data_IF_744317504372
#
_entry.id   IF_744317504372
#
_cell.length_a   1.000
_cell.length_b   1.000
_cell.length_c   1.000
_cell.angle_alpha   90.00
_cell.angle_beta   90.00
_cell.angle_gamma   90.00
#
_symmetry.space_group_name_H-M   'P 1'
#
loop_
_entity.id
_entity.type
_entity.pdbx_description
1 polymer ?
#
# COMPACT_ATOMS: atom_id res chain seq x y z
N UNK A 1 -14.35 -21.99 45.82
CA UNK A 1 -15.96 -21.67 45.22
C UNK A 1 -15.44 -20.96 43.23
N UNK A 2 -14.61 -20.41 42.98
CA UNK A 2 -14.46 -20.32 41.19
C UNK A 2 -13.83 -21.71 40.54
N UNK A 3 -13.49 -22.99 40.71
CA UNK A 3 -13.16 -23.58 39.62
C UNK A 3 -14.61 -24.36 39.27
N UNK A 4 -15.82 -25.10 40.31
CA UNK A 4 -16.96 -25.05 40.17
C UNK A 4 -17.53 -24.58 38.76
N UNK A 5 -17.90 -23.58 38.86
CA UNK A 5 -18.31 -22.32 38.29
C UNK A 5 -17.98 -22.43 36.87
N UNK A 6 -16.33 -22.86 36.70
CA UNK A 6 -15.99 -22.48 35.04
C UNK A 6 -16.27 -24.16 34.48
N UNK A 7 -16.37 -25.22 35.53
CA UNK A 7 -16.91 -26.51 34.53
C UNK A 7 -18.54 -26.58 34.54
N UNK A 8 -19.03 -25.79 35.44
CA UNK A 8 -20.40 -25.81 34.70
C UNK A 8 -20.71 -24.85 33.20
N UNK A 9 -20.17 -23.78 33.52
CA UNK A 9 -20.13 -23.09 32.75
C UNK A 9 -19.62 -23.54 30.75
N UNK A 10 -18.35 -24.14 31.00
CA UNK A 10 -17.88 -25.51 29.96
C UNK A 10 -18.88 -26.30 29.61
N UNK A 11 -19.75 -27.01 30.72
CA UNK A 11 -20.62 -28.19 30.50
C UNK A 11 -21.69 -27.17 29.41
N UNK A 12 -22.34 -25.96 30.29
CA UNK A 12 -23.41 -25.07 29.07
C UNK A 12 -22.92 -24.97 28.14
N UNK A 13 -21.71 -24.51 27.64
CA UNK A 13 -21.62 -24.45 26.42
C UNK A 13 -21.51 -25.63 25.41
N UNK A 14 -20.72 -26.77 25.98
CA UNK A 14 -20.47 -27.98 25.12
C UNK A 14 -22.52 -28.15 25.05
N UNK A 15 -23.11 -27.84 25.60
CA UNK A 15 -24.44 -28.73 25.58
C UNK A 15 -25.44 -27.68 24.31
N UNK A 16 -25.09 -26.76 24.42
CA UNK A 16 -25.55 -25.64 23.32
C UNK A 16 -25.14 -25.91 22.31
N UNK A 17 -23.63 -26.02 22.21
CA UNK A 17 -23.01 -26.32 20.34
C UNK A 17 -23.63 -27.66 20.53
N UNK A 18 -23.85 -28.79 21.41
CA UNK A 18 -24.68 -30.02 20.87
C UNK A 18 -25.63 -29.80 20.34
N UNK A 19 -26.96 -29.25 20.95
CA UNK A 19 -28.09 -28.58 20.45
C UNK A 19 -28.09 -28.14 19.33
N UNK A 20 -27.28 -27.24 18.93
CA UNK A 20 -27.09 -26.10 17.75
C UNK A 20 -26.64 -27.34 16.70
N UNK A 21 -26.17 -28.26 16.99
CA UNK A 21 -25.48 -29.35 15.85
C UNK A 21 -26.48 -30.74 15.55
N UNK A 22 -27.64 -30.87 16.78
CA UNK A 22 -28.41 -31.70 16.51
C UNK A 22 -29.55 -30.98 15.73
N UNK A 23 -29.87 -29.55 16.10
CA UNK A 23 -30.87 -28.57 15.26
C UNK A 23 -30.58 -28.41 13.31
N UNK A 24 -29.35 -28.15 13.25
CA UNK A 24 -28.38 -28.37 11.91
C UNK A 24 -28.83 -30.08 11.19
N UNK A 25 -29.02 -30.95 11.77
CA UNK A 25 -29.68 -32.12 11.40
C UNK A 25 -28.74 -33.02 9.93
N UNK A 26 -27.27 -32.75 10.62
CA UNK A 26 -26.09 -33.46 9.35
C UNK A 26 -25.23 -34.31 10.50
N UNK A 27 -25.62 -35.66 10.46
CA UNK A 27 -24.59 -36.34 10.97
C UNK A 27 -24.12 -36.78 12.45
N UNK A 28 -24.98 -37.70 12.97
CA UNK A 28 -24.54 -38.42 14.24
C UNK A 28 -22.90 -38.53 14.71
N UNK A 29 -22.33 -39.15 13.76
CA UNK A 29 -20.60 -38.94 13.91
C UNK A 29 -20.20 -37.69 14.25
N UNK A 30 -19.88 -36.32 13.96
CA UNK A 30 -19.56 -35.68 14.32
C UNK A 30 -19.92 -34.90 16.52
N UNK A 31 -20.79 -35.56 16.62
CA UNK A 31 -21.29 -35.40 17.87
C UNK A 31 -20.51 -35.94 18.79
N UNK A 32 -20.61 -37.41 18.71
CA UNK A 32 -19.20 -38.82 19.09
C UNK A 32 -18.02 -37.87 18.99
N UNK A 33 -17.37 -37.16 18.24
CA UNK A 33 -16.13 -36.82 18.10
C UNK A 33 -16.23 -35.19 18.76
N UNK A 34 -17.09 -34.75 19.10
CA UNK A 34 -16.94 -33.85 19.82
C UNK A 34 -16.64 -33.59 21.54
N UNK A 35 -17.88 -34.72 21.83
CA UNK A 35 -18.06 -35.45 23.43
C UNK A 35 -16.72 -36.29 23.48
N UNK A 36 -15.64 -36.52 22.62
CA UNK A 36 -14.67 -37.62 23.05
C UNK A 36 -13.35 -36.67 23.11
N UNK A 37 -13.76 -35.79 22.50
CA UNK A 37 -11.90 -34.96 22.23
C UNK A 37 -12.39 -33.03 22.30
N UNK A 38 -13.49 -33.18 23.36
CA UNK A 38 -13.30 -31.40 24.30
C UNK A 38 -12.77 -30.47 22.51
N UNK A 39 -11.58 -29.80 23.31
CA UNK A 39 -10.90 -28.86 22.88
C UNK A 39 -10.22 -29.07 21.28
N UNK A 40 -9.66 -30.30 21.36
CA UNK A 40 -9.25 -30.83 20.25
C UNK A 40 -10.62 -30.84 18.74
N UNK A 41 -11.53 -31.62 19.29
CA UNK A 41 -13.22 -31.73 18.56
C UNK A 41 -13.25 -30.52 17.87
N UNK A 42 -13.45 -29.59 18.40
CA UNK A 42 -13.76 -28.13 18.19
C UNK A 42 -12.93 -27.69 17.28
N UNK A 43 -11.50 -27.18 17.33
CA UNK A 43 -10.46 -27.39 16.20
C UNK A 43 -10.80 -27.73 14.79
N UNK A 44 -10.72 -29.00 15.37
CA UNK A 44 -11.22 -29.90 13.89
C UNK A 44 -12.31 -30.01 13.58
N UNK A 45 -13.43 -29.13 13.76
CA UNK A 45 -14.26 -29.10 13.23
C UNK A 45 -14.69 -27.58 12.43
N UNK A 46 -14.30 -26.61 13.11
CA UNK A 46 -13.49 -25.70 12.38
C UNK A 46 -12.71 -25.67 11.25
N UNK A 47 -11.88 -26.15 11.33
CA UNK A 47 -10.66 -26.91 10.02
C UNK A 47 -11.31 -27.47 9.14
N UNK A 48 -11.99 -28.15 9.71
CA UNK A 48 -12.57 -28.93 8.42
C UNK A 48 -13.95 -28.74 7.34
N UNK A 49 -15.19 -28.25 8.46
CA UNK A 49 -16.37 -27.80 8.25
C UNK A 49 -16.66 -26.47 7.91
N UNK A 50 -16.06 -25.40 8.70
CA UNK A 50 -16.42 -23.98 8.58
C UNK A 50 -15.46 -23.23 7.49
N UNK A 51 -14.14 -23.47 7.62
CA UNK A 51 -13.14 -23.42 6.78
C UNK A 51 -13.65 -23.55 5.15
N UNK A 52 -13.98 -24.69 4.61
CA UNK A 52 -14.42 -25.04 3.09
C UNK A 52 -15.71 -24.26 3.01
N UNK A 53 -16.84 -24.29 4.01
CA UNK A 53 -17.87 -23.09 3.72
C UNK A 53 -17.71 -21.57 3.25
N UNK A 54 -16.84 -21.12 3.93
CA UNK A 54 -16.36 -19.84 4.23
C UNK A 54 -15.44 -19.77 2.96
N UNK A 55 -14.67 -20.40 2.55
CA UNK A 55 -13.61 -20.67 0.85
C UNK A 55 -13.96 -20.34 -0.31
N UNK A 56 -16.10 -20.52 -0.35
CA UNK A 56 -16.77 -20.71 -1.30
C UNK A 56 -17.69 -19.66 -1.37
N UNK A 57 -17.50 -18.56 -0.37
CA UNK A 57 -18.33 -17.48 -0.53
C UNK A 57 -17.51 -16.73 -1.28
N UNK A 58 -18.04 -15.50 -2.04
CA UNK A 58 -17.76 -14.67 -3.38
C UNK A 58 -17.32 -13.96 -2.70
N UNK A 59 -17.33 -13.22 -1.46
CA UNK A 59 -16.68 -11.91 -0.55
C UNK A 59 -15.42 -12.48 -0.13
N UNK A 60 -15.41 -13.54 0.22
CA UNK A 60 -14.34 -14.12 0.56
C UNK A 60 -12.67 -14.41 -0.15
N UNK A 61 -13.53 -14.99 -1.53
CA UNK A 61 -12.57 -14.88 -2.86
C UNK A 61 -11.95 -13.71 -2.81
N UNK A 62 -12.70 -11.92 -2.47
CA UNK A 62 -12.24 -10.97 -2.80
C UNK A 62 -11.48 -10.58 -1.81
N UNK A 63 -11.41 -10.94 -0.46
CA UNK A 63 -10.75 -10.35 0.47
C UNK A 63 -9.56 -11.61 0.66
N UNK A 64 -9.71 -12.73 -0.08
CA UNK A 64 -8.32 -13.87 -0.14
C UNK A 64 -7.58 -12.93 -1.02
N UNK A 65 -8.20 -12.80 -2.60
CA UNK A 65 -7.25 -11.86 -3.47
C UNK A 65 -6.46 -10.59 -3.19
N UNK A 66 -7.06 -10.21 -2.06
CA UNK A 66 -6.34 -8.55 -1.35
C UNK A 66 -5.50 -9.13 -0.82
N UNK A 67 -5.79 -10.24 0.75
CA UNK A 67 -4.87 -11.19 1.40
C UNK A 67 -3.18 -12.07 0.68
N UNK A 68 -3.49 -12.20 -0.52
CA UNK A 68 -2.87 -13.26 -1.97
C UNK A 68 -2.15 -11.79 -2.48
N UNK A 69 -2.45 -10.66 -2.62
CA UNK A 69 -1.47 -9.82 -3.32
C UNK A 69 -0.65 -9.40 -1.76
N UNK A 70 -0.95 -9.27 -0.73
CA UNK A 70 0.32 -8.53 0.21
C UNK A 70 1.32 -10.16 0.74
N UNK A 71 0.99 -11.29 0.39
CA UNK A 71 1.48 -12.19 0.49
C UNK A 71 2.75 -12.85 -0.53
N UNK A 72 2.52 -12.04 -1.71
CA UNK A 72 2.72 -12.42 -3.25
C UNK A 72 2.99 -11.11 -3.85
N UNK A 73 3.61 -10.58 -3.39
CA UNK A 73 4.03 -8.47 -4.24
C UNK A 73 4.90 -9.09 -4.87
N UNK A 74 6.02 -10.18 -4.96
CA UNK A 74 6.61 -10.64 -6.07
C UNK A 74 6.16 -10.83 -7.56
N UNK A 75 4.97 -11.32 -7.43
CA UNK A 75 4.09 -11.29 -8.67
C UNK A 75 4.26 -10.50 -9.91
N UNK A 76 3.32 -9.45 -9.37
CA UNK A 76 3.63 -8.38 -9.81
C UNK A 76 4.47 -7.88 -10.59
N UNK A 77 5.86 -7.94 -10.12
CA UNK A 77 6.94 -7.58 -10.21
C UNK A 77 7.76 -8.38 -10.89
N UNK A 78 7.26 -9.91 -11.29
CA UNK A 78 7.71 -10.64 -12.05
C UNK A 78 7.11 -11.14 -13.51
N UNK A 79 5.46 -10.24 -13.32
CA UNK A 79 4.99 -10.07 -14.36
C UNK A 79 5.42 -8.69 -15.26
N UNK A 80 5.88 -7.42 -14.90
CA UNK A 80 6.15 -6.31 -15.27
C UNK A 80 8.15 -6.91 -15.75
N UNK A 81 8.17 -7.12 -15.42
CA UNK A 81 9.79 -7.61 -15.80
C UNK A 81 9.98 -8.58 -16.93
N UNK A 82 9.41 -9.62 -16.69
CA UNK A 82 8.81 -10.60 -17.79
C UNK A 82 8.00 -9.82 -19.38
N UNK A 83 7.27 -8.81 -19.15
CA UNK A 83 6.79 -7.89 -19.78
C UNK A 83 7.78 -6.83 -20.56
N UNK A 84 8.50 -6.27 -20.10
CA UNK A 84 9.46 -5.09 -20.09
C UNK A 84 10.50 -6.13 -20.56
N UNK A 85 10.91 -7.32 -20.66
CA UNK A 85 12.21 -7.96 -21.58
C UNK A 85 11.61 -8.49 -22.51
N UNK A 86 10.28 -9.14 -22.97
CA UNK A 86 9.80 -9.40 -23.93
C UNK A 86 9.54 -8.20 -25.15
N UNK A 87 8.87 -6.86 -24.42
CA UNK A 87 8.10 -5.96 -25.34
C UNK A 87 9.07 -4.54 -25.47
N UNK A 88 9.77 -4.30 -24.72
CA UNK A 88 10.89 -3.39 -24.30
C UNK A 88 10.34 -2.03 -24.62
N UNK A 89 8.75 -1.83 -24.64
CA UNK A 89 8.24 -0.47 -25.01
C UNK A 89 8.22 0.80 -23.55
N UNK A 90 7.94 1.20 -23.46
CA UNK A 90 8.15 2.58 -22.77
C UNK A 90 6.91 2.32 -21.92
N UNK A 91 5.52 1.85 -21.94
CA UNK A 91 4.64 1.67 -21.72
C UNK A 91 5.00 0.41 -20.56
N UNK A 92 5.62 -0.71 -21.10
CA UNK A 92 6.40 -1.92 -19.91
C UNK A 92 7.31 -1.77 -18.90
N UNK A 93 7.99 -0.61 -19.78
CA UNK A 93 9.10 0.29 -18.65
C UNK A 93 8.49 1.04 -17.33
N UNK A 94 7.58 1.75 -18.20
CA UNK A 94 6.78 2.25 -16.91
C UNK A 94 5.96 1.38 -15.94
N UNK A 95 5.42 0.38 -16.41
CA UNK A 95 4.64 -0.47 -15.50
C UNK A 95 5.83 -1.16 -14.66
N UNK A 96 7.15 -1.55 -14.96
CA UNK A 96 7.91 -2.04 -14.42
C UNK A 96 8.27 -1.03 -13.27
N UNK A 97 8.63 0.05 -13.30
CA UNK A 97 9.49 1.26 -12.49
C UNK A 97 8.14 1.56 -11.86
N UNK A 98 6.54 1.45 -11.85
CA UNK A 98 5.44 1.82 -10.33
C UNK A 98 5.43 0.48 -10.08
N UNK A 99 5.81 -1.10 -10.14
CA UNK A 99 5.88 -1.96 -9.42
C UNK A 99 7.64 -2.07 -8.57
N UNK A 100 8.46 -1.72 -9.22
CA UNK A 100 9.68 -1.60 -8.53
C UNK A 100 9.06 -0.07 -7.08
N UNK A 101 9.04 0.61 -7.48
CA UNK A 101 8.26 1.60 -6.17
C UNK A 101 8.03 0.94 -4.98
N UNK A 102 6.56 0.66 -5.57
CA UNK A 102 5.86 0.00 -4.76
C UNK A 102 6.66 -0.93 -4.04
N UNK A 103 7.55 -1.78 -4.60
CA UNK A 103 8.07 -2.42 -3.47
C UNK A 103 9.66 -1.81 -2.71
N UNK A 104 9.59 -0.65 -2.91
CA UNK A 104 10.54 0.00 -2.41
C UNK A 104 12.40 0.16 -3.33
N UNK A 105 12.43 -0.97 -4.28
CA UNK A 105 13.22 -0.90 -5.14
C UNK A 105 13.79 0.51 -6.00
N UNK A 106 13.50 1.61 -4.77
CA UNK A 106 13.27 2.83 -5.55
C UNK A 106 14.71 3.13 -6.86
N UNK A 107 15.83 2.69 -6.45
CA UNK A 107 16.85 2.97 -7.74
C UNK A 107 16.88 2.14 -8.75
N UNK A 108 16.32 0.83 -8.44
CA UNK A 108 15.59 0.30 -10.25
C UNK A 108 14.72 0.75 -10.57
N UNK A 109 13.60 1.21 -10.29
CA UNK A 109 12.92 2.37 -10.61
C UNK A 109 13.15 3.08 -11.13
N UNK A 110 14.01 4.47 -10.84
CA UNK A 110 14.49 5.26 -11.55
C UNK A 110 15.13 4.76 -12.43
N UNK A 111 15.96 3.59 -12.54
CA UNK A 111 16.67 2.96 -13.74
C UNK A 111 15.66 2.73 -15.21
N UNK A 112 14.24 2.13 -14.97
CA UNK A 112 13.75 2.10 -15.73
C UNK A 112 12.55 2.69 -16.32
N UNK A 113 12.24 4.08 -15.21
CA UNK A 113 12.04 5.53 -15.74
C UNK A 113 13.17 5.72 -17.17
N UNK A 114 14.06 6.22 -16.33
CA UNK A 114 15.78 6.65 -17.38
C UNK A 114 15.26 6.04 -18.71
N UNK A 115 15.09 4.78 -18.49
CA UNK A 115 15.21 4.36 -20.11
C UNK A 115 14.00 4.16 -20.89
N UNK A 116 12.58 4.50 -20.05
CA UNK A 116 11.83 5.24 -20.97
C UNK A 116 11.89 6.02 -20.73
N UNK A 117 12.41 7.05 -20.40
CA UNK A 117 12.18 8.62 -21.17
C UNK A 117 13.56 9.21 -21.80
N UNK A 118 13.39 8.14 -23.21
CA UNK A 118 14.22 8.48 -24.30
C UNK A 118 13.09 8.78 -25.35
N UNK A 119 13.52 9.44 -27.04
CA UNK A 119 13.26 9.47 -28.09
C UNK A 119 12.28 10.40 -27.82
N UNK A 120 10.70 9.84 -28.49
CA UNK A 120 9.47 10.68 -28.48
C UNK A 120 9.46 10.79 -27.03
N UNK A 121 9.61 10.12 -25.89
CA UNK A 121 9.31 10.18 -24.49
C UNK A 121 10.07 10.86 -23.90
N UNK A 122 11.49 11.56 -24.35
CA UNK A 122 11.91 12.46 -23.61
C UNK A 122 11.46 13.15 -22.32
N UNK A 123 10.92 13.93 -22.30
CA UNK A 123 9.78 14.65 -21.82
C UNK A 123 8.82 14.32 -21.21
N UNK A 124 8.11 13.27 -21.21
CA UNK A 124 6.84 12.41 -21.11
C UNK A 124 6.77 13.23 -19.40
N UNK A 125 5.74 13.98 -19.24
CA UNK A 125 5.52 14.46 -18.28
C UNK A 125 4.98 13.36 -16.70
N UNK A 126 4.57 12.29 -17.59
CA UNK A 126 3.96 11.34 -16.45
C UNK A 126 4.74 10.37 -16.17
N UNK A 127 6.03 10.23 -17.13
CA UNK A 127 7.64 9.36 -16.60
C UNK A 127 8.73 10.11 -15.96
N UNK A 128 8.87 11.49 -16.27
CA UNK A 128 9.38 12.35 -15.13
C UNK A 128 8.81 12.51 -13.73
N UNK A 129 7.89 12.73 -13.60
CA UNK A 129 6.84 12.68 -12.35
C UNK A 129 7.06 11.31 -11.62
N UNK A 130 6.81 10.34 -12.24
CA UNK A 130 7.37 8.54 -11.87
C UNK A 130 9.16 8.60 -11.21
N UNK A 131 9.71 9.12 -12.00
CA UNK A 131 11.39 9.43 -12.02
C UNK A 131 11.42 10.17 -10.76
N UNK A 132 11.35 11.34 -10.50
CA UNK A 132 11.50 12.03 -9.14
C UNK A 132 10.51 11.26 -7.93
N UNK A 133 9.24 10.89 -7.98
CA UNK A 133 8.79 10.32 -6.76
C UNK A 133 10.23 8.60 -6.97
N UNK A 134 10.82 8.10 -8.03
CA UNK A 134 11.25 7.13 -6.91
C UNK A 134 12.97 7.76 -6.80
N UNK A 135 13.54 8.57 -7.35
CA UNK A 135 14.55 9.33 -6.64
C UNK A 135 14.32 10.08 -5.39
N UNK A 136 12.89 10.41 -5.09
CA UNK A 136 12.44 11.32 -3.55
C UNK A 136 12.35 9.84 -2.81
N UNK A 137 11.70 8.69 -3.09
CA UNK A 137 12.08 7.67 -2.24
C UNK A 137 12.93 6.63 -2.20
N UNK A 138 14.11 6.57 -3.14
CA UNK A 138 15.54 6.04 -2.98
C UNK A 138 16.41 7.61 -1.83
N UNK A 139 15.93 8.23 -1.25
CA UNK A 139 16.54 9.19 -0.53
C UNK A 139 17.91 10.49 -1.29
N UNK A 140 17.07 10.53 -2.32
CA UNK A 140 17.52 11.68 -3.27
C UNK A 140 16.97 12.73 -3.82
N UNK A 141 16.51 13.63 -2.82
CA UNK A 141 15.78 14.94 -2.86
C UNK A 141 16.38 15.70 -3.80
N UNK A 142 17.72 15.97 -3.99
CA UNK A 142 18.16 16.89 -5.27
C UNK A 142 17.97 16.65 -6.19
N UNK A 143 18.50 15.08 -6.62
CA UNK A 143 17.55 14.58 -8.23
C UNK A 143 16.02 14.75 -8.86
N UNK A 144 15.49 14.44 -7.41
CA UNK A 144 14.01 14.46 -7.39
C UNK A 144 13.46 15.65 -7.66
N UNK A 145 14.06 16.90 -7.24
CA UNK A 145 14.03 18.28 -7.18
C UNK A 145 14.30 18.38 -9.24
N UNK A 146 15.51 18.19 -9.16
CA UNK A 146 16.41 18.50 -10.44
C UNK A 146 15.37 18.37 -11.69
N UNK A 147 15.16 17.24 -11.84
CA UNK A 147 14.13 16.41 -12.52
C UNK A 147 12.49 17.11 -12.73
N UNK A 148 11.84 17.81 -11.14
CA UNK A 148 10.80 18.22 -11.42
C UNK A 148 11.23 19.58 -12.30
N UNK A 149 12.55 20.30 -11.64
CA UNK A 149 12.53 21.90 -12.34
C UNK A 149 12.43 21.04 -13.89
N UNK A 150 13.06 20.44 -14.66
CA UNK A 150 12.93 20.01 -16.05
C UNK A 150 11.53 19.07 -16.29
N UNK A 151 10.97 19.02 -15.71
CA UNK A 151 9.61 18.63 -15.79
C UNK A 151 8.59 19.71 -16.23
N UNK A 152 8.77 20.99 -15.17
CA UNK A 152 7.98 22.56 -15.09
C UNK A 152 8.55 23.05 -16.42
N UNK A 153 9.93 23.00 -16.83
CA UNK A 153 10.51 23.57 -17.77
C UNK A 153 10.34 23.41 -19.71
N UNK A 154 9.90 21.60 -19.32
CA UNK A 154 9.45 20.95 -20.65
C UNK A 154 7.99 20.92 -20.74
N UNK A 155 7.39 21.15 -19.89
CA UNK A 155 6.00 20.76 -19.60
C UNK A 155 5.30 22.00 -19.06
N UNK A 156 5.19 23.17 -19.19
CA UNK A 156 4.80 24.48 -18.41
C UNK A 156 3.07 24.01 -18.06
N UNK A 157 2.54 23.41 -18.94
CA UNK A 157 1.27 23.08 -19.32
C UNK A 157 0.53 22.22 -17.79
N UNK A 158 1.56 20.90 -17.98
CA UNK A 158 1.25 19.87 -16.99
C UNK A 158 1.37 20.81 -15.55
N UNK A 159 -0.11 20.27 -14.66
CA UNK A 159 -0.38 20.71 -12.99
C UNK A 159 -0.59 19.40 -12.35
N UNK A 160 0.07 18.99 -11.51
CA UNK A 160 -0.02 17.88 -10.86
C UNK A 160 0.42 18.27 -9.36
N UNK A 161 -0.51 18.22 -8.59
CA UNK A 161 -0.47 19.50 -7.15
C UNK A 161 0.32 18.20 -6.23
N UNK A 162 0.22 16.65 -6.96
CA UNK A 162 1.62 15.37 -6.16
C UNK A 162 2.85 15.98 -6.64
N UNK A 163 3.17 16.55 -7.75
CA UNK A 163 3.96 17.58 -8.00
C UNK A 163 4.65 18.48 -7.16
N UNK A 164 3.90 19.12 -7.24
CA UNK A 164 3.99 20.13 -6.70
C UNK A 164 4.59 20.07 -4.68
N UNK A 165 3.33 19.57 -4.42
CA UNK A 165 3.83 18.65 -2.87
C UNK A 165 5.14 17.63 -3.00
N UNK A 166 5.63 17.13 -3.83
CA UNK A 166 6.76 16.01 -3.78
C UNK A 166 8.11 17.60 -4.00
N UNK A 167 8.08 18.63 -4.78
CA UNK A 167 8.75 19.66 -5.01
C UNK A 167 9.16 20.05 -3.68
N UNK A 168 7.84 20.51 -3.00
CA UNK A 168 7.96 21.40 -1.69
C UNK A 168 9.00 20.10 -0.48
N UNK A 169 8.57 18.94 -0.78
CA UNK A 169 9.38 18.08 0.16
C UNK A 169 11.08 17.69 -0.18
N UNK A 170 11.17 18.01 -1.46
CA UNK A 170 12.37 18.09 -1.93
C UNK A 170 13.73 19.16 -1.29
N UNK A 171 12.55 20.43 -1.54
CA UNK A 171 13.24 21.47 -0.81
C UNK A 171 13.53 21.11 0.29
N UNK A 172 12.61 20.67 1.52
CA UNK A 172 12.58 20.66 2.78
C UNK A 172 13.43 19.57 3.39
N UNK A 173 13.89 18.27 2.44
CA UNK A 173 14.96 17.56 2.68
C UNK A 173 16.02 18.14 1.91
N UNK A 174 16.21 18.56 1.35
CA UNK A 174 17.59 19.62 0.74
C UNK A 174 17.87 20.53 1.80
N UNK A 175 16.98 20.98 3.24
CA UNK A 175 17.60 21.99 3.55
C UNK A 175 17.06 23.67 3.65
N UNK A 176 16.57 23.15 2.06
CA UNK A 176 15.69 24.79 1.73
C UNK A 176 14.63 25.09 2.20
N UNK A 177 14.77 25.54 3.47
CA UNK A 177 13.53 25.69 4.59
C UNK A 177 12.50 26.72 3.72
N UNK A 178 13.43 27.85 3.33
CA UNK A 178 12.92 28.93 3.16
C UNK A 178 11.59 28.84 1.78
N UNK A 179 12.26 28.40 0.64
CA UNK A 179 11.65 27.81 -0.29
C UNK A 179 10.50 27.09 0.06
N UNK A 180 10.76 25.88 0.16
CA UNK A 180 10.06 24.69 0.80
C UNK A 180 8.44 25.50 1.42
N UNK A 181 8.55 26.49 2.23
CA UNK A 181 7.63 27.26 3.23
C UNK A 181 7.10 28.24 2.24
N UNK A 182 7.28 28.41 1.44
CA UNK A 182 6.81 29.32 0.09
C UNK A 182 5.96 28.15 -0.58
N UNK A 183 6.35 27.48 -1.20
CA UNK A 183 5.78 26.74 -1.88
C UNK A 183 4.27 25.51 -1.26
N UNK A 184 4.82 25.27 0.11
CA UNK A 184 3.72 24.29 0.96
C UNK A 184 2.61 25.60 1.37
N UNK A 185 3.15 27.04 1.28
CA UNK A 185 1.90 28.24 1.58
C UNK A 185 0.77 28.04 -0.02
N UNK A 186 1.61 28.08 -1.19
CA UNK A 186 0.91 27.96 -1.99
C UNK A 186 -0.13 26.59 -1.96
N UNK A 187 0.70 25.75 -2.02
CA UNK A 187 0.21 23.92 -1.93
C UNK A 187 -1.63 24.04 -1.08
N UNK A 188 -1.24 24.97 0.14
CA UNK A 188 -2.34 25.21 1.51
C UNK A 188 -4.03 25.54 0.70
N UNK A 189 -3.24 26.44 -0.46
CA UNK A 189 -4.65 27.00 -0.52
C UNK A 189 -5.50 25.86 -1.19
N UNK A 190 -5.02 24.63 -2.14
CA UNK A 190 -5.60 24.29 -3.15
C UNK A 190 -5.34 22.79 -3.24
N UNK A 191 -4.47 21.97 -2.56
CA UNK A 191 -3.81 20.61 -2.52
C UNK A 191 -4.81 19.83 -1.48
N UNK A 192 -5.46 19.13 -1.80
CA UNK A 192 -6.41 17.98 -1.47
C UNK A 192 -5.22 17.45 -0.39
N UNK A 193 -6.18 17.74 1.29
CA UNK A 193 -5.17 16.87 2.28
C UNK A 193 -4.96 17.77 3.29
N UNK A 194 -4.21 17.51 4.10
CA UNK A 194 -3.98 18.14 5.45
C UNK A 194 -2.51 18.32 5.24
N UNK A 195 -1.78 17.73 4.62
CA UNK A 195 -0.51 17.59 4.72
C UNK A 195 0.32 18.55 4.20
N UNK A 196 -0.10 19.62 3.29
CA UNK A 196 0.49 21.24 2.80
C UNK A 196 0.08 21.76 4.15
N UNK A 197 -1.11 21.76 4.29
CA UNK A 197 -0.84 23.06 5.81
C UNK A 197 -0.58 22.51 7.16
N UNK A 198 -0.10 20.94 7.20
CA UNK A 198 0.41 20.94 8.53
C UNK A 198 2.31 21.49 8.66
N UNK A 199 2.33 20.71 7.47
CA UNK A 199 4.09 20.98 7.22
C UNK A 199 3.94 22.29 6.48
N UNK A 200 3.54 23.48 6.34
CA UNK A 200 3.09 25.01 6.04
C UNK A 200 3.40 25.35 7.74
N UNK A 201 2.45 25.00 8.75
CA UNK A 201 2.66 25.39 10.32
C UNK A 201 3.64 24.84 10.85
N UNK A 202 4.37 23.34 10.64
CA UNK A 202 5.30 23.07 11.71
C UNK A 202 6.53 23.50 11.39
N UNK A 203 7.04 23.73 9.75
CA UNK A 203 8.38 24.67 9.55
C UNK A 203 8.33 25.67 10.09
N UNK A 204 9.86 25.83 10.29
CA UNK A 204 9.68 27.41 11.41
C UNK A 204 10.19 28.34 10.49
N UNK A 205 9.60 29.23 10.74
CA UNK A 205 9.94 30.66 9.58
C UNK A 205 10.88 31.75 10.41
N UNK A 206 11.83 31.82 9.05
CA UNK A 206 13.20 32.26 9.75
C UNK A 206 12.80 33.46 10.04
N UNK A 207 12.86 33.69 11.48
CA UNK A 207 12.42 35.14 11.97
C UNK A 207 11.92 36.52 11.06
N UNK A 208 11.04 37.03 10.54
CA UNK A 208 11.14 38.43 10.22
C UNK A 208 12.17 39.09 11.43
N UNK A 209 12.94 39.87 10.67
CA UNK A 209 13.41 40.99 12.06
C UNK A 209 12.04 41.51 12.55
N UNK A 210 12.57 41.39 13.64
CA UNK A 210 11.77 41.89 14.78
C UNK A 210 11.45 43.67 14.71
N UNK A 211 10.27 44.16 14.08
CA UNK A 211 10.05 46.06 14.15
C UNK A 211 10.76 46.42 13.52
#
# INVERSE_FOLDING_TARGET
MGMGLIFIVGIALQAILIIHAIKTGRSFIWVWVIVLLSWVGCLAYIGAELVPGWLRSRGTQRAMRSVRRTLDPGRELRHAEDEARVTGNVASRQRLAEALTRQGRYADAADAYRQALTGLYEHDPNLMLGLAQAQFGGGDPAAARATLDALIHHNPEFKSPEGHLLYARALEDEGNAEKALEEYRVLASYYPGAEAPVRYARLPRSAGPDR
#
